data_IF_692587333984
#
_entry.id   IF_692587333984
#
_cell.length_a   1.000
_cell.length_b   1.000
_cell.length_c   1.000
_cell.angle_alpha   90.00
_cell.angle_beta   90.00
_cell.angle_gamma   90.00
#
_symmetry.space_group_name_H-M   'P 1'
#
loop_
_entity.id
_entity.type
_entity.pdbx_description
1 polymer ?
#
# COMPACT_ATOMS: atom_id res chain seq x y z
N UNK A 1 11.80 8.54 -14.57
CA UNK A 1 11.27 8.52 -12.81
C UNK A 1 10.74 6.84 -12.87
N UNK A 2 10.29 6.00 -12.00
CA UNK A 2 10.65 4.66 -11.83
C UNK A 2 9.12 4.13 -11.12
N UNK A 3 8.85 3.22 -12.00
CA UNK A 3 7.25 2.66 -11.43
C UNK A 3 7.43 1.69 -10.18
N UNK A 4 6.61 1.53 -9.42
CA UNK A 4 6.83 1.51 -7.90
C UNK A 4 5.63 0.25 -7.40
N UNK A 5 6.58 -1.03 -7.57
CA UNK A 5 6.03 -2.27 -7.44
C UNK A 5 5.68 -2.31 -5.75
N UNK A 6 4.73 -2.86 -5.18
CA UNK A 6 4.12 -2.73 -3.58
C UNK A 6 3.91 -4.05 -3.35
N UNK A 7 4.08 -4.97 -2.09
CA UNK A 7 3.89 -6.29 -2.07
C UNK A 7 4.01 -6.42 -1.02
N UNK A 8 3.34 -7.49 -0.69
CA UNK A 8 2.89 -7.49 0.98
C UNK A 8 2.23 -9.21 0.93
N UNK A 9 2.88 -9.68 2.09
CA UNK A 9 3.15 -10.95 3.02
C UNK A 9 1.72 -10.59 3.61
N UNK A 10 0.85 -11.46 3.41
CA UNK A 10 -0.49 -12.03 4.49
C UNK A 10 -0.97 -13.21 5.05
N UNK A 11 0.11 -13.41 6.06
CA UNK A 11 -0.66 -15.30 6.69
C UNK A 11 -2.01 -15.07 7.39
N UNK A 12 -2.69 -15.95 7.22
CA UNK A 12 -4.35 -16.29 7.07
C UNK A 12 -4.10 -16.97 8.70
N UNK A 13 -5.35 -18.08 8.93
CA UNK A 13 -5.72 -18.87 9.97
C UNK A 13 -5.34 -19.88 9.83
N UNK A 14 -5.00 -20.84 10.53
CA UNK A 14 -4.27 -22.33 10.27
C UNK A 14 -5.34 -23.24 9.10
N UNK A 15 -5.97 -22.95 8.69
CA UNK A 15 -6.45 -23.71 7.52
C UNK A 15 -6.59 -22.86 6.21
N UNK A 16 -5.80 -21.79 6.04
CA UNK A 16 -5.68 -21.22 5.07
C UNK A 16 -4.76 -20.71 4.60
N UNK A 17 -4.03 -20.90 3.11
CA UNK A 17 -2.93 -20.08 2.33
C UNK A 17 -2.65 -18.77 2.77
N UNK A 18 -1.68 -18.26 2.73
CA UNK A 18 -0.89 -17.37 2.70
C UNK A 18 -1.22 -16.31 1.80
N UNK A 19 -1.61 -15.44 1.58
CA UNK A 19 -1.87 -14.22 0.45
C UNK A 19 -0.43 -13.57 0.20
N UNK A 20 -0.19 -13.36 -0.87
CA UNK A 20 0.29 -11.73 -1.53
C UNK A 20 -0.37 -10.84 -2.49
N UNK A 21 -0.51 -10.11 -1.63
CA UNK A 21 -1.37 -8.63 -1.75
C UNK A 21 -0.45 -7.78 -2.56
N UNK A 22 -0.38 -6.96 -4.08
CA UNK A 22 0.59 -6.16 -4.74
C UNK A 22 -0.27 -5.84 -5.76
N UNK A 23 0.37 -4.30 -5.84
CA UNK A 23 0.22 -3.31 -6.85
C UNK A 23 1.30 -2.50 -8.12
N UNK A 24 1.13 -2.29 -8.95
CA UNK A 24 2.33 -1.30 -9.89
C UNK A 24 1.74 -0.08 -10.16
N UNK A 25 2.39 0.70 -9.44
CA UNK A 25 2.06 2.24 -9.67
C UNK A 25 3.27 2.53 -10.59
N UNK A 26 2.81 3.49 -11.45
CA UNK A 26 3.70 4.04 -12.65
C UNK A 26 4.02 5.65 -11.72
N UNK A 27 5.10 5.97 -12.32
CA UNK A 27 5.64 7.39 -11.90
C UNK A 27 5.05 8.36 -11.47
N UNK A 28 3.62 8.53 -12.08
CA UNK A 28 2.67 9.50 -11.69
C UNK A 28 1.49 8.76 -10.63
N UNK A 29 1.36 7.90 -9.65
CA UNK A 29 1.27 7.28 -9.16
C UNK A 29 -0.40 6.68 -9.79
N UNK A 30 -0.48 6.46 -10.99
CA UNK A 30 -1.73 5.44 -11.46
C UNK A 30 -1.41 4.22 -11.34
N UNK A 31 -2.27 3.54 -11.27
CA UNK A 31 -2.28 2.31 -11.44
C UNK A 31 -2.25 1.34 -13.21
N UNK A 32 -1.14 0.82 -12.77
CA UNK A 32 -0.49 -0.27 -13.70
C UNK A 32 -1.13 -1.77 -13.48
N UNK A 33 -1.08 -1.92 -11.59
CA UNK A 33 -1.66 -2.90 -11.78
C UNK A 33 -2.87 -2.63 -10.67
N UNK A 34 -3.87 -2.89 -10.74
CA UNK A 34 -4.84 -2.45 -9.97
C UNK A 34 -4.58 -3.26 -8.72
N UNK A 35 -4.57 -2.65 -7.31
CA UNK A 35 -4.92 -3.84 -5.88
C UNK A 35 -5.47 -5.49 -6.31
N UNK A 36 -4.13 -6.61 -6.16
CA UNK A 36 -4.77 -7.47 -6.10
C UNK A 36 -4.32 -8.58 -4.97
N UNK A 37 -5.32 -9.41 -4.60
CA UNK A 37 -4.50 -10.76 -4.19
C UNK A 37 -4.12 -12.11 -4.33
N UNK A 38 -3.38 -13.02 -4.11
CA UNK A 38 -3.59 -13.99 -4.51
C UNK A 38 -2.97 -14.67 -3.69
N UNK A 39 -3.43 -16.04 -3.47
CA UNK A 39 -3.67 -17.39 -3.01
C UNK A 39 -2.45 -17.96 -2.86
N UNK A 40 -1.49 -18.34 -2.00
CA UNK A 40 -0.10 -18.79 -2.25
C UNK A 40 -0.22 -20.13 -1.88
N UNK A 41 -0.32 -21.39 -3.32
CA UNK A 41 -0.19 -22.51 -3.28
C UNK A 41 1.25 -23.22 -3.40
N UNK A 42 1.95 -22.30 -4.30
CA UNK A 42 3.19 -23.11 -4.52
C UNK A 42 4.29 -21.54 -4.52
N UNK A 43 5.10 -21.33 -3.25
CA UNK A 43 5.61 -19.71 -3.30
C UNK A 43 6.66 -19.45 -4.32
N UNK A 44 7.45 -20.74 -4.75
CA UNK A 44 8.11 -20.55 -5.86
C UNK A 44 7.73 -19.62 -6.68
N UNK A 45 6.72 -20.55 -7.56
CA UNK A 45 5.95 -20.37 -8.66
C UNK A 45 5.48 -19.18 -8.50
N UNK A 46 4.31 -19.22 -7.30
CA UNK A 46 3.39 -17.43 -7.39
C UNK A 46 4.19 -16.37 -7.01
N UNK A 47 5.60 -16.16 -6.61
CA UNK A 47 6.85 -15.22 -6.77
C UNK A 47 6.62 -14.92 -8.02
N UNK A 48 7.53 -16.07 -8.65
CA UNK A 48 8.16 -15.87 -9.82
C UNK A 48 6.75 -15.19 -11.05
N UNK A 49 5.82 -15.61 -10.55
CA UNK A 49 4.09 -15.27 -11.82
C UNK A 49 4.01 -14.05 -11.31
N UNK A 50 4.20 -13.71 -10.33
CA UNK A 50 4.14 -11.59 -9.65
C UNK A 50 5.51 -11.20 -10.53
N UNK A 51 6.61 -11.40 -10.41
CA UNK A 51 7.64 -10.88 -10.68
C UNK A 51 7.18 -10.28 -12.54
N UNK A 52 7.03 -11.45 -13.11
CA UNK A 52 6.70 -11.49 -14.41
C UNK A 52 5.63 -10.70 -15.22
N UNK A 53 4.33 -10.79 -14.25
CA UNK A 53 3.31 -9.77 -14.12
C UNK A 53 3.59 -8.44 -14.13
N UNK A 54 4.61 -8.05 -13.12
CA UNK A 54 4.89 -7.06 -12.91
C UNK A 54 5.49 -6.53 -14.13
N UNK A 55 6.46 -7.01 -14.53
CA UNK A 55 7.76 -6.78 -15.31
C UNK A 55 6.79 -6.71 -17.11
N UNK A 56 5.65 -7.70 -17.35
CA UNK A 56 5.25 -7.42 -18.69
C UNK A 56 4.68 -5.72 -18.27
N UNK A 57 3.78 -5.96 -17.22
CA UNK A 57 3.08 -4.46 -17.43
C UNK A 57 3.52 -3.26 -16.52
N UNK A 58 4.86 -3.32 -16.58
CA UNK A 58 5.89 -2.21 -16.63
C UNK A 58 6.56 -1.67 -18.37
N UNK A 59 6.30 -2.19 -19.19
CA UNK A 59 6.43 -1.81 -20.65
C UNK A 59 7.59 -1.28 -20.75
N UNK A 60 8.74 -1.63 -19.91
CA UNK A 60 10.30 -1.63 -20.34
C UNK A 60 10.59 -0.49 -19.04
N UNK A 61 9.80 -0.07 -18.69
CA UNK A 61 10.38 1.28 -18.00
C UNK A 61 10.51 0.45 -16.49
N UNK A 62 12.00 1.29 -16.10
CA UNK A 62 12.57 0.66 -14.55
C UNK A 62 11.19 0.68 -13.62
N UNK A 63 11.26 -0.32 -12.50
CA UNK A 63 10.22 -0.21 -11.38
C UNK A 63 11.43 -0.40 -10.41
N UNK A 64 10.82 -0.20 -9.06
CA UNK A 64 11.40 -0.56 -7.72
C UNK A 64 10.37 -1.62 -6.96
N UNK A 65 10.79 -2.30 -6.74
CA UNK A 65 9.80 -2.78 -5.20
C UNK A 65 10.44 -2.51 -3.92
N UNK A 66 9.03 -2.52 -3.58
CA UNK A 66 8.79 -2.04 -1.81
C UNK A 66 7.72 -3.50 -1.38
N UNK A 67 8.12 -3.67 -0.70
CA UNK A 67 7.83 -4.86 -0.05
C UNK A 67 7.83 -4.88 2.03
N UNK A 68 6.73 -5.30 2.12
CA UNK A 68 6.29 -6.20 3.38
C UNK A 68 6.55 -7.61 3.82
N UNK A 69 7.33 -8.19 4.48
CA UNK A 69 7.51 -9.47 4.77
C UNK A 69 6.66 -9.33 6.69
N UNK A 70 6.79 -10.54 6.82
CA UNK A 70 6.26 -10.21 8.76
C UNK A 70 7.83 -10.68 9.30
N UNK A 71 8.01 -10.42 10.12
CA UNK A 71 9.65 -10.40 10.74
C UNK A 71 9.51 -11.57 12.31
N UNK A 72 10.89 -11.91 11.96
CA UNK A 72 10.99 -12.68 13.73
C UNK A 72 10.59 -12.59 15.21
N UNK A 73 9.86 -11.64 15.14
CA UNK A 73 9.60 -11.07 16.67
C UNK A 73 8.06 -10.92 16.82
N UNK A 74 6.83 -11.12 15.72
CA UNK A 74 5.84 -11.79 16.04
C UNK A 74 6.08 -13.17 16.28
N UNK A 75 5.61 -13.77 17.99
CA UNK A 75 5.72 -14.95 18.19
C UNK A 75 5.80 -16.09 17.54
N UNK A 76 6.43 -17.30 17.89
CA UNK A 76 6.45 -18.52 17.21
C UNK A 76 6.47 -19.21 16.17
N UNK A 77 7.07 -19.15 15.18
CA UNK A 77 7.17 -18.69 13.80
C UNK A 77 6.49 -19.37 13.04
N UNK A 78 5.92 -19.14 11.82
CA UNK A 78 5.47 -19.71 10.76
C UNK A 78 6.45 -19.80 9.60
N UNK A 79 7.49 -21.29 9.39
CA UNK A 79 8.22 -21.16 8.11
C UNK A 79 8.06 -20.22 7.31
N UNK A 80 6.79 -20.14 6.44
CA UNK A 80 6.78 -19.86 5.40
C UNK A 80 6.70 -17.91 5.29
N UNK A 81 6.73 -17.52 6.08
CA UNK A 81 6.74 -15.48 5.81
C UNK A 81 8.31 -15.74 5.88
N UNK A 82 9.45 -16.51 6.76
CA UNK A 82 10.79 -16.75 6.22
C UNK A 82 10.97 -17.07 5.04
N UNK A 83 10.91 -17.87 4.05
CA UNK A 83 10.97 -18.69 3.15
C UNK A 83 10.39 -17.43 2.06
N UNK A 84 9.48 -16.58 2.27
CA UNK A 84 9.27 -15.86 1.00
C UNK A 84 9.79 -14.52 1.35
N UNK A 85 10.17 -14.37 2.77
CA UNK A 85 11.25 -12.92 2.83
C UNK A 85 13.02 -13.72 2.04
N UNK A 86 12.88 -14.39 2.31
CA UNK A 86 14.49 -15.17 2.11
C UNK A 86 14.12 -15.13 0.18
N UNK A 87 13.21 -15.46 -0.13
CA UNK A 87 13.41 -15.84 -1.61
C UNK A 87 12.79 -14.46 -2.25
N UNK A 88 12.08 -13.84 -1.80
CA UNK A 88 12.53 -12.34 -2.59
C UNK A 88 13.30 -11.82 -2.72
N UNK A 89 13.94 -11.77 -1.29
CA UNK A 89 15.30 -10.91 -1.53
C UNK A 89 16.60 -11.28 -2.53
N UNK A 90 16.39 -13.17 -2.58
CA UNK A 90 16.99 -13.22 -3.42
C UNK A 90 16.83 -12.92 -5.05
N UNK A 91 15.40 -12.65 -5.03
CA UNK A 91 14.66 -12.54 -6.98
C UNK A 91 15.36 -11.19 -7.08
N UNK A 92 15.09 -10.00 -5.86
CA UNK A 92 15.75 -8.85 -6.08
C UNK A 92 16.77 -8.65 -6.16
N UNK A 93 18.03 -9.38 -5.72
CA UNK A 93 19.16 -9.18 -5.43
C UNK A 93 19.74 -9.62 -7.11
N UNK A 94 18.70 -10.60 -7.15
CA UNK A 94 19.32 -11.09 -8.56
C UNK A 94 19.02 -10.29 -9.99
N UNK A 95 18.14 -9.44 -9.62
CA UNK A 95 17.28 -8.72 -10.67
C UNK A 95 17.27 -7.11 -11.18
N UNK A 96 18.94 -7.03 -9.71
CA UNK A 96 19.28 -5.59 -9.21
C UNK A 96 18.09 -4.93 -9.22
N UNK A 97 17.25 -5.02 -8.37
CA UNK A 97 16.26 -4.00 -8.35
C UNK A 97 15.81 -3.90 -6.74
N UNK A 98 17.19 -4.68 -6.41
CA UNK A 98 17.39 -4.46 -4.41
C UNK A 98 17.84 -2.92 -3.92
N UNK A 99 16.75 -1.82 -3.43
CA UNK A 99 17.03 -0.93 -2.98
C UNK A 99 17.38 -0.95 -1.26
N UNK A 100 18.72 -0.48 -1.04
CA UNK A 100 18.16 0.22 0.08
C UNK A 100 16.65 0.64 0.94
N UNK A 101 16.31 -0.01 2.15
CA UNK A 101 15.29 -0.10 2.54
C UNK A 101 13.91 -0.45 1.60
N UNK A 102 14.12 -1.22 0.58
CA UNK A 102 13.14 -1.51 0.22
C UNK A 102 11.81 -2.16 1.06
N UNK A 103 12.50 -2.96 2.00
CA UNK A 103 11.32 -3.45 3.10
C UNK A 103 10.96 -2.37 3.58
N UNK A 104 9.41 -2.97 4.02
CA UNK A 104 8.97 -1.83 5.43
C UNK A 104 8.24 -2.16 6.56
N UNK A 105 9.31 -1.37 7.39
CA UNK A 105 9.48 -2.55 8.82
C UNK A 105 8.30 -2.37 9.56
N UNK A 106 7.19 -1.38 9.13
CA UNK A 106 6.18 -1.77 9.83
C UNK A 106 4.68 -1.18 9.24
N UNK A 107 3.46 -1.38 9.57
CA UNK A 107 2.73 -0.54 8.83
C UNK A 107 1.99 0.48 9.71
N UNK A 108 1.15 0.98 9.09
CA UNK A 108 0.31 2.60 10.19
C UNK A 108 -0.25 1.56 11.67
N UNK A 109 -0.10 2.21 12.48
CA UNK A 109 -1.23 1.74 13.71
C UNK A 109 -2.63 2.19 13.39
N UNK A 110 -3.73 1.92 14.11
CA UNK A 110 -4.62 2.01 14.03
C UNK A 110 -5.50 3.68 13.12
N UNK A 111 -5.19 4.40 14.33
CA UNK A 111 -5.24 6.03 14.14
C UNK A 111 -4.93 6.23 12.89
N UNK A 112 -3.44 5.88 12.82
CA UNK A 112 -2.89 7.01 11.44
C UNK A 112 -3.52 6.18 10.78
N UNK A 113 -4.02 4.79 10.48
CA UNK A 113 -4.16 4.17 9.08
C UNK A 113 -5.71 4.46 8.71
N UNK A 114 -6.36 4.75 9.59
CA UNK A 114 -7.72 5.54 9.76
C UNK A 114 -8.01 6.94 8.92
N UNK A 115 -6.53 7.76 9.53
CA UNK A 115 -6.61 9.07 8.67
C UNK A 115 -5.65 8.85 7.62
N UNK A 116 -4.99 7.94 6.90
CA UNK A 116 -4.56 7.80 6.12
C UNK A 116 -5.78 7.10 4.76
N UNK A 117 -6.90 6.42 5.62
CA UNK A 117 -7.44 5.71 4.63
C UNK A 117 -8.74 6.59 3.98
N UNK A 118 -9.07 7.81 5.39
CA UNK A 118 -10.18 8.95 4.59
C UNK A 118 -8.93 9.66 3.45
N UNK A 119 -7.97 10.27 4.04
CA UNK A 119 -7.06 10.50 2.80
C UNK A 119 -7.26 9.65 1.58
N UNK A 120 -7.14 8.54 1.43
CA UNK A 120 -6.91 7.60 -0.02
C UNK A 120 -8.61 8.23 -0.20
N UNK A 121 -9.60 8.05 0.56
CA UNK A 121 -10.99 8.26 -0.37
C UNK A 121 -11.50 9.61 -0.73
N UNK A 122 -10.84 10.71 0.03
CA UNK A 122 -10.73 11.71 -0.28
C UNK A 122 -10.44 12.39 -1.88
N UNK A 123 -9.40 10.94 -2.46
CA UNK A 123 -8.50 10.82 -3.40
C UNK A 123 -8.39 9.65 -4.42
N UNK A 124 -9.78 9.32 -4.46
CA UNK A 124 -10.45 8.69 -5.24
C UNK A 124 -10.33 7.10 -5.49
N UNK A 125 -9.48 6.29 -4.28
CA UNK A 125 -8.77 5.68 -4.20
C UNK A 125 -10.10 5.09 -3.21
N UNK A 126 -10.68 3.84 -3.27
CA UNK A 126 -11.55 3.39 -2.73
C UNK A 126 -10.84 2.55 -2.25
N UNK A 127 -10.87 3.02 -0.59
CA UNK A 127 -10.21 1.83 0.51
C UNK A 127 -11.37 1.39 1.59
N UNK A 128 -12.48 1.71 1.43
CA UNK A 128 -13.53 1.62 2.35
C UNK A 128 -14.55 0.83 2.34
N UNK A 129 -14.70 0.16 0.90
CA UNK A 129 -15.63 -0.89 0.42
C UNK A 129 -15.16 -2.47 1.12
N UNK A 130 -15.96 -2.84 1.43
CA UNK A 130 -15.69 -4.20 2.22
C UNK A 130 -14.95 -4.89 1.52
N UNK A 131 -13.55 -5.41 2.01
CA UNK A 131 -12.67 -5.90 0.95
C UNK A 131 -11.54 -5.36 1.15
N UNK A 132 -11.41 -4.13 0.66
CA UNK A 132 -10.28 -3.43 -0.07
C UNK A 132 -9.85 -2.65 0.84
N UNK A 133 -9.69 -2.94 2.58
CA UNK A 133 -8.68 -2.66 3.33
C UNK A 133 -7.58 -2.23 3.03
N UNK A 134 -7.23 -3.53 2.41
CA UNK A 134 -5.42 -4.10 1.65
C UNK A 134 -5.10 -2.75 0.71
N UNK A 135 -5.72 -2.37 0.38
CA UNK A 135 -5.19 -1.43 -0.24
C UNK A 135 -4.48 -0.14 0.32
N UNK A 136 -5.46 0.04 1.10
CA UNK A 136 -4.29 1.22 2.35
C UNK A 136 -3.27 0.88 2.15
N UNK A 137 -2.79 -0.74 3.00
CA UNK A 137 -1.62 -0.87 3.10
C UNK A 137 -0.72 -0.99 1.98
N UNK A 138 -0.74 -1.28 0.72
CA UNK A 138 -0.28 -1.44 -0.19
C UNK A 138 0.03 -0.05 -0.37
N UNK A 139 -0.82 1.47 -0.65
CA UNK A 139 -0.19 2.23 -0.29
C UNK A 139 0.62 2.78 0.57
N UNK A 140 0.65 2.07 1.73
CA UNK A 140 1.59 2.62 2.46
C UNK A 140 3.07 1.74 2.38
N UNK A 141 2.83 0.62 1.65
CA UNK A 141 3.89 0.47 1.23
C UNK A 141 4.65 0.91 0.25
N UNK A 142 4.17 1.22 -0.64
CA UNK A 142 4.36 1.72 -2.24
C UNK A 142 4.79 3.20 -2.06
N UNK A 143 4.53 4.05 -0.68
CA UNK A 143 5.18 5.30 -0.71
C UNK A 143 6.05 5.17 0.86
N UNK A 144 6.36 4.39 1.78
CA UNK A 144 6.88 4.11 2.46
C UNK A 144 6.35 4.82 3.79
N UNK A 145 5.00 4.99 3.62
CA UNK A 145 3.87 6.26 4.70
C UNK A 145 4.30 5.30 6.06
N UNK A 146 5.23 5.94 7.15
CA UNK A 146 5.41 5.90 8.47
C UNK A 146 4.74 7.19 9.55
N UNK A 147 4.84 6.66 10.69
CA UNK A 147 3.82 7.85 11.52
C UNK A 147 4.15 9.00 10.69
N UNK A 148 5.85 9.48 10.81
CA UNK A 148 6.40 10.86 10.61
C UNK A 148 6.09 11.02 9.02
N UNK A 149 5.90 10.22 7.92
CA UNK A 149 5.57 10.75 6.59
C UNK A 149 4.79 10.09 6.15
N UNK A 150 3.72 10.23 6.86
CA UNK A 150 2.16 9.55 6.62
C UNK A 150 1.54 11.20 5.54
N UNK A 151 1.92 12.05 6.46
CA UNK A 151 1.75 13.53 5.84
C UNK A 151 2.49 13.72 4.19
N UNK A 152 3.49 13.56 3.98
CA UNK A 152 4.61 13.57 3.28
C UNK A 152 3.59 12.70 1.95
N UNK A 153 3.42 11.66 1.68
CA UNK A 153 2.90 10.70 1.05
C UNK A 153 1.24 10.88 0.86
N UNK A 154 0.64 11.44 1.59
CA UNK A 154 -0.33 11.98 1.57
C UNK A 154 -0.83 13.28 0.38
N UNK A 155 0.38 14.10 0.77
CA UNK A 155 0.97 15.22 -0.33
C UNK A 155 1.32 15.16 -1.41
N UNK A 156 1.65 13.83 -1.92
CA UNK A 156 2.85 13.76 -3.00
C UNK A 156 1.62 12.89 -3.84
N UNK A 157 0.49 11.85 -3.01
CA UNK A 157 -0.90 11.38 -3.95
C UNK A 157 -1.52 13.04 -4.69
N UNK A 158 -2.04 13.59 -3.20
CA UNK A 158 -2.73 15.14 -3.86
C UNK A 158 -1.80 15.87 -5.10
N UNK A 159 -0.98 15.98 -4.88
CA UNK A 159 -0.02 16.56 -5.82
C UNK A 159 -0.30 15.71 -7.26
N UNK A 160 -0.06 14.54 -7.11
CA UNK A 160 -0.13 13.78 -8.16
C UNK A 160 -1.40 13.93 -8.99
N UNK A 161 -2.67 13.51 -7.92
CA UNK A 161 -4.23 13.83 -8.60
C UNK A 161 -4.09 15.19 -9.66
N UNK A 162 -3.65 16.28 -8.88
CA UNK A 162 -3.66 17.69 -9.38
C UNK A 162 -3.16 17.90 -10.82
N UNK A 163 -1.94 16.84 -10.70
CA UNK A 163 -0.85 17.60 -12.51
C UNK A 163 -0.38 18.53 -11.63
N UNK A 164 0.17 18.27 -10.60
CA UNK A 164 1.00 19.72 -9.34
C UNK A 164 2.32 19.04 -9.47
N UNK A 165 3.40 19.53 -10.02
CA UNK A 165 4.76 19.39 -9.92
C UNK A 165 5.66 20.18 -8.63
N UNK A 166 5.36 21.32 -8.49
CA UNK A 166 5.40 22.23 -7.49
C UNK A 166 4.75 23.03 -6.88
N UNK A 167 4.25 23.04 -5.61
CA UNK A 167 3.41 23.86 -4.79
C UNK A 167 3.80 25.42 -4.72
N UNK A 168 2.53 26.13 -5.40
CA UNK A 168 2.43 27.34 -5.30
C UNK A 168 1.26 27.80 -4.35
N UNK A 169 1.54 29.34 -3.49
CA UNK A 169 0.77 29.46 -3.11
C UNK A 169 -1.07 29.47 -3.00
N UNK A 170 -1.68 29.05 -3.59
CA UNK A 170 -2.97 28.62 -4.49
C UNK A 170 -3.01 26.88 -3.60
N UNK A 171 -2.03 26.33 -4.66
CA UNK A 171 -2.02 24.78 -3.98
C UNK A 171 -1.96 24.55 -2.84
N UNK A 172 -1.00 25.62 -2.26
CA UNK A 172 -0.63 25.26 -0.89
C UNK A 172 -2.00 25.40 0.22
N UNK A 173 -2.49 26.75 -0.14
CA UNK A 173 -4.30 27.01 0.55
C UNK A 173 -4.99 26.08 -0.08
N UNK A 174 -4.98 25.52 -1.05
CA UNK A 174 -5.96 23.95 -1.35
C UNK A 174 -5.91 23.09 -0.50
N UNK A 175 -4.53 22.73 -0.10
CA UNK A 175 -4.16 21.28 0.10
C UNK A 175 -4.12 21.02 1.79
N UNK A 176 -4.02 22.44 2.40
CA UNK A 176 -4.45 23.01 3.74
C UNK A 176 -5.75 22.49 4.12
N UNK A 177 -6.74 22.98 3.27
CA UNK A 177 -8.28 22.43 2.99
C UNK A 177 -8.56 21.26 2.80
N UNK A 178 -7.85 20.50 1.92
CA UNK A 178 -7.96 19.15 1.78
C UNK A 178 -7.52 18.37 3.21
N UNK A 179 -6.99 19.11 3.64
CA UNK A 179 -5.94 18.36 4.97
C UNK A 179 -6.98 18.04 6.07
N UNK A 180 -7.17 19.64 6.38
CA UNK A 180 -8.55 20.18 7.13
C UNK A 180 -10.04 18.82 7.42
N UNK A 181 -10.15 18.79 5.61
CA UNK A 181 -11.26 17.25 5.67
C UNK A 181 -11.23 16.30 6.18
N UNK A 182 -9.56 15.72 5.91
CA UNK A 182 -9.29 14.58 6.63
C UNK A 182 -9.03 14.15 8.04
N UNK A 183 -8.82 15.26 8.68
CA UNK A 183 -9.13 15.52 10.07
C UNK A 183 -10.94 15.39 10.74
N UNK A 184 -11.26 16.11 9.96
CA UNK A 184 -12.73 16.41 10.32
C UNK A 184 -13.25 14.58 9.91
N UNK A 185 -13.11 13.97 9.23
CA UNK A 185 -13.66 12.86 8.66
C UNK A 185 -13.16 11.66 9.54
N UNK A 186 -11.81 11.73 10.35
CA UNK A 186 -11.50 11.26 11.06
C UNK A 186 -11.49 11.32 12.66
N UNK A 187 -12.07 12.35 12.76
CA UNK A 187 -12.75 12.62 14.54
C UNK A 187 -14.14 12.23 14.17
N UNK A 188 -14.87 12.44 13.35
CA UNK A 188 -16.26 12.05 12.74
C UNK A 188 -16.04 10.91 11.96
N UNK A 189 -16.22 9.76 12.26
CA UNK A 189 -15.87 8.60 11.24
C UNK A 189 -17.99 8.58 11.15
N UNK A 190 -18.14 8.54 9.82
CA UNK A 190 -19.72 8.31 9.46
C UNK A 190 -20.29 7.59 9.78
N UNK A 191 -19.95 5.77 10.12
CA UNK A 191 -20.79 4.90 10.56
C UNK A 191 -20.88 4.92 12.33
N UNK A 192 -20.51 6.03 12.89
CA UNK A 192 -21.65 6.37 14.25
C UNK A 192 -22.42 6.98 13.96
N UNK A 193 -22.92 7.50 13.42
CA UNK A 193 -24.42 8.42 12.67
C UNK A 193 -25.37 7.32 12.08
N UNK A 194 -24.87 5.91 11.87
CA UNK A 194 -25.92 5.03 10.91
C UNK A 194 -26.68 4.00 11.95
N UNK A 195 -26.48 4.20 13.59
CA UNK A 195 -27.05 3.19 14.01
C UNK A 195 -28.13 3.83 14.64
N UNK A 196 -28.79 5.06 14.08
CA UNK A 196 -29.91 5.37 15.21
C UNK A 196 -30.96 6.10 14.22
N UNK A 197 -30.79 5.64 12.60
CA UNK A 197 -31.69 5.86 11.92
C UNK A 197 -32.93 4.68 10.85
N UNK A 198 -32.35 3.72 11.68
CA UNK A 198 -33.86 2.36 11.21
C UNK A 198 -34.44 1.90 12.39
N UNK A 199 -35.44 2.87 13.53
CA UNK A 199 -36.17 2.16 13.73
C UNK A 199 -37.65 2.67 13.99
N UNK A 200 -38.36 2.32 12.76
CA UNK A 200 -38.97 2.76 12.25
C UNK A 200 -39.97 1.91 11.82
#
# INVERSE_FOLDING_TARGET
MTNIAAIRWLTQGPHKPPLIQYMLLDQHLEYLIYPREIAVTELKQDVYDLFKHIETLSKDKAFKVRYKSINRSYGAHRQDSEKFHILINRLLKKKNLLEPNSRTVSLLKKENLAFFKNALYLLDIDCKTRGNAFIAHLWTIALKATKKQINVAIKKIWKARQGIQRMNKNSTIKFAEFYTHINFHTEHPTNKYKLNAFNF
#
